data_IF_026627376789
#
_entry.id   IF_026627376789
#
_cell.length_a   1.000
_cell.length_b   1.000
_cell.length_c   1.000
_cell.angle_alpha   90.00
_cell.angle_beta   90.00
_cell.angle_gamma   90.00
#
_symmetry.space_group_name_H-M   'P 1'
#
loop_
_entity.id
_entity.type
_entity.pdbx_description
1 polymer ?
#
# COMPACT_ATOMS: atom_id res chain seq x y z
N UNK A 1 -4.78 3.10 13.50
CA UNK A 1 -3.55 3.71 13.30
C UNK A 1 -2.38 2.88 13.65
N UNK A 2 -1.32 2.88 12.62
CA UNK A 2 -0.71 1.85 11.95
C UNK A 2 0.02 1.21 13.66
N UNK A 3 0.47 1.80 14.55
CA UNK A 3 0.89 1.19 16.11
C UNK A 3 0.52 0.62 16.84
N UNK A 4 -1.36 0.48 16.42
CA UNK A 4 -1.79 -0.40 17.32
C UNK A 4 -2.31 -1.49 17.11
N UNK A 5 -2.01 -1.87 15.18
CA UNK A 5 -2.07 -2.68 14.41
C UNK A 5 -0.85 -3.75 14.59
N UNK A 6 0.56 -3.06 14.86
CA UNK A 6 1.72 -3.36 15.77
C UNK A 6 1.69 -4.31 16.66
N UNK A 7 0.72 -3.45 17.50
CA UNK A 7 1.26 -3.92 18.83
C UNK A 7 0.33 -5.19 19.13
N UNK A 8 -1.21 -4.89 18.22
CA UNK A 8 -2.02 -6.65 18.15
C UNK A 8 -1.12 -7.46 17.53
N UNK A 9 -0.90 -7.16 16.81
CA UNK A 9 -0.10 -8.37 16.10
C UNK A 9 1.23 -8.63 16.87
N UNK A 10 2.44 -8.38 17.15
CA UNK A 10 2.94 -8.30 18.59
C UNK A 10 2.30 -9.20 19.36
N UNK A 11 1.10 -9.13 20.14
CA UNK A 11 0.64 -9.74 21.13
C UNK A 11 0.13 -10.93 20.96
N UNK A 12 -0.46 -11.07 19.85
CA UNK A 12 -0.86 -12.51 19.26
C UNK A 12 0.35 -13.56 18.58
N UNK A 13 1.63 -12.74 18.42
CA UNK A 13 2.66 -13.88 18.19
C UNK A 13 2.49 -13.50 16.38
N UNK A 14 2.19 -13.23 15.86
CA UNK A 14 1.73 -13.23 14.53
C UNK A 14 2.97 -12.56 13.97
N UNK A 15 3.81 -12.51 12.80
CA UNK A 15 4.57 -11.81 12.20
C UNK A 15 4.19 -10.77 11.06
N UNK A 16 4.87 -9.46 11.24
CA UNK A 16 4.71 -8.66 10.22
C UNK A 16 5.53 -8.62 8.80
N UNK A 17 4.68 -8.88 8.27
CA UNK A 17 5.52 -9.54 6.69
C UNK A 17 5.90 -8.15 6.25
N UNK A 18 4.94 -7.18 6.68
CA UNK A 18 5.43 -5.74 5.91
C UNK A 18 4.18 -4.70 5.74
N UNK A 19 4.88 -3.45 5.58
CA UNK A 19 3.70 -2.37 5.52
C UNK A 19 3.56 -1.63 4.33
N UNK A 20 1.72 -0.87 4.24
CA UNK A 20 1.61 -0.60 2.64
C UNK A 20 0.94 0.82 3.46
N UNK A 21 0.69 1.85 2.79
CA UNK A 21 0.56 2.84 2.32
C UNK A 21 -0.33 3.31 1.59
N UNK A 22 -1.43 3.23 2.17
CA UNK A 22 -2.73 2.91 1.34
C UNK A 22 -3.16 4.60 1.41
N UNK A 23 -4.13 5.11 -0.15
CA UNK A 23 -4.09 6.55 -0.71
C UNK A 23 -2.94 7.57 -0.06
N UNK A 24 -1.92 7.06 -0.23
CA UNK A 24 -0.45 8.12 0.43
C UNK A 24 -0.32 9.40 -0.95
N UNK A 25 -1.40 9.35 -1.84
CA UNK A 25 -1.45 10.51 -2.90
C UNK A 25 -2.53 10.68 -3.65
N UNK A 26 -3.22 11.73 -4.23
CA UNK A 26 -3.71 12.34 -5.24
C UNK A 26 -2.97 12.83 -6.22
N UNK A 27 -3.67 12.29 -7.30
CA UNK A 27 -3.10 13.44 -8.79
C UNK A 27 -4.34 14.30 -9.05
N UNK A 28 -3.99 15.42 -8.86
CA UNK A 28 -5.47 16.45 -9.64
C UNK A 28 -5.46 15.85 -11.21
N UNK A 29 -6.45 15.53 -11.51
CA UNK A 29 -6.84 15.47 -12.35
C UNK A 29 -6.71 16.90 -13.80
N UNK A 30 -6.91 18.24 -13.16
CA UNK A 30 -7.13 19.30 -13.77
C UNK A 30 -5.65 20.25 -13.95
N UNK A 31 -4.49 19.51 -13.21
CA UNK A 31 -3.47 20.77 -13.11
C UNK A 31 -2.29 19.73 -12.52
N UNK A 32 -2.08 18.24 -12.97
CA UNK A 32 -1.10 17.26 -12.50
C UNK A 32 -0.78 17.34 -11.08
N UNK A 33 -0.98 18.43 -10.31
CA UNK A 33 -0.08 17.84 -9.32
C UNK A 33 -0.06 16.67 -8.42
N UNK A 34 0.32 16.54 -7.62
CA UNK A 34 0.38 15.79 -6.73
C UNK A 34 -0.25 16.18 -5.03
N UNK A 35 -0.74 15.67 -4.48
CA UNK A 35 -1.60 16.11 -3.12
C UNK A 35 -1.39 15.12 -2.34
N UNK A 36 -1.23 14.84 -0.86
CA UNK A 36 -1.31 13.98 0.05
C UNK A 36 -2.22 14.75 1.10
N UNK A 37 -3.40 14.43 1.15
CA UNK A 37 -4.48 15.00 1.59
C UNK A 37 -4.39 14.10 3.43
N UNK A 38 -3.53 13.12 3.72
CA UNK A 38 -4.16 12.65 4.27
C UNK A 38 -2.18 12.70 5.31
N UNK A 39 -1.27 13.73 4.62
CA UNK A 39 -0.12 13.42 4.94
C UNK A 39 0.77 12.57 3.68
N UNK A 40 1.84 12.23 4.23
CA UNK A 40 2.76 11.12 3.39
C UNK A 40 4.08 10.52 4.09
N UNK A 41 4.60 9.36 4.21
CA UNK A 41 5.83 8.75 4.70
C UNK A 41 5.73 8.30 5.72
N UNK A 42 4.08 8.41 6.93
CA UNK A 42 4.25 8.55 8.31
C UNK A 42 4.53 6.92 8.19
N UNK A 43 3.79 5.95 7.70
CA UNK A 43 3.63 4.24 7.43
C UNK A 43 5.13 3.50 7.12
N UNK A 44 5.69 4.68 6.36
CA UNK A 44 7.64 3.89 6.08
C UNK A 44 8.03 4.36 7.40
N UNK A 45 8.17 5.73 7.52
CA UNK A 45 9.06 5.92 8.79
C UNK A 45 8.73 4.88 10.22
N UNK A 46 7.22 4.21 10.22
CA UNK A 46 6.88 3.36 11.59
C UNK A 46 7.68 2.12 10.86
N UNK A 47 7.74 1.63 9.74
CA UNK A 47 8.07 0.22 9.07
C UNK A 47 9.68 0.15 9.33
N UNK A 48 10.52 1.52 9.54
CA UNK A 48 11.83 1.62 9.89
C UNK A 48 11.74 1.81 10.91
N UNK A 49 11.04 2.24 11.69
CA UNK A 49 11.00 2.01 13.27
C UNK A 49 11.45 0.30 14.29
N UNK A 50 10.07 -0.20 13.86
CA UNK A 50 10.25 -1.88 13.82
C UNK A 50 10.80 -2.25 13.06
N UNK A 51 11.70 -2.09 12.46
CA UNK A 51 12.18 -3.26 11.52
C UNK A 51 11.66 -3.96 10.58
N UNK A 52 10.22 -3.20 10.11
CA UNK A 52 9.83 -4.41 8.85
C UNK A 52 10.06 -3.59 7.36
N UNK A 53 9.70 -4.68 6.64
CA UNK A 53 9.65 -4.16 5.33
C UNK A 53 8.49 -3.33 4.64
N UNK A 54 9.27 -1.96 4.10
CA UNK A 54 7.93 -1.37 4.02
C UNK A 54 7.67 -1.51 1.92
N UNK A 55 6.85 -2.18 2.20
CA UNK A 55 6.47 -2.67 0.67
C UNK A 55 6.12 -1.68 -0.67
N UNK A 56 5.38 -1.07 -0.01
CA UNK A 56 4.70 0.46 -0.94
C UNK A 56 3.95 1.29 -0.56
N UNK A 57 3.52 1.95 -1.49
CA UNK A 57 2.46 3.18 -1.65
C UNK A 57 1.15 2.16 -2.53
N UNK A 58 -0.15 3.25 -2.03
CA UNK A 58 -1.10 3.27 -3.31
C UNK A 58 -2.35 4.20 -3.14
N UNK A 59 -2.02 4.47 -4.54
CA UNK A 59 -2.60 6.45 -4.31
C UNK A 59 -4.25 6.18 -4.12
N UNK A 60 -4.77 7.35 -3.61
CA UNK A 60 -5.52 7.40 -3.74
C UNK A 60 -6.55 7.96 -5.62
N UNK A 61 -7.43 6.78 -5.99
CA UNK A 61 -7.50 6.68 -7.26
C UNK A 61 -9.06 6.31 -7.66
N UNK A 62 -9.38 7.21 -8.26
CA UNK A 62 -11.04 6.97 -8.82
C UNK A 62 -11.44 5.04 -9.60
N UNK A 63 -10.04 4.59 -10.61
CA UNK A 63 -10.26 3.64 -11.01
C UNK A 63 -10.42 2.61 -10.41
N UNK A 64 -9.13 2.58 -8.89
CA UNK A 64 -9.09 1.50 -8.20
C UNK A 64 -10.06 1.23 -7.36
N UNK A 65 -10.58 2.85 -6.61
CA UNK A 65 -12.04 2.70 -6.35
C UNK A 65 -13.47 1.79 -6.69
N UNK A 66 -13.79 2.29 -7.92
CA UNK A 66 -14.74 1.70 -8.81
C UNK A 66 -14.45 0.30 -9.54
N UNK A 67 -13.30 0.24 -9.61
CA UNK A 67 -13.17 -1.35 -9.98
C UNK A 67 -13.13 -2.40 -8.69
N UNK A 68 -12.53 -2.02 -7.19
CA UNK A 68 -13.06 -2.58 -6.36
C UNK A 68 -14.45 -3.08 -5.83
N UNK A 69 -15.41 -2.07 -6.08
CA UNK A 69 -16.90 -1.97 -5.60
C UNK A 69 -17.77 -2.36 -7.09
N UNK A 70 -16.81 -2.64 -8.21
CA UNK A 70 -17.42 -3.56 -9.10
C UNK A 70 -17.21 -5.10 -8.96
N UNK A 71 -16.21 -5.40 -8.46
CA UNK A 71 -15.94 -6.60 -7.50
C UNK A 71 -14.83 -7.66 -8.63
N UNK A 72 -14.26 -6.37 -9.54
CA UNK A 72 -13.18 -6.76 -10.40
C UNK A 72 -12.15 -5.77 -10.10
N UNK A 73 -11.05 -6.42 -9.68
CA UNK A 73 -9.76 -4.91 -8.89
C UNK A 73 -9.43 -4.72 -10.21
N UNK A 74 -8.77 -3.38 -10.46
CA UNK A 74 -7.95 -2.85 -11.03
C UNK A 74 -6.57 -4.09 -11.72
N UNK A 75 -6.15 -4.24 -10.94
CA UNK A 75 -5.15 -5.44 -11.63
C UNK A 75 -5.56 -6.68 -13.03
N UNK A 76 -6.75 -6.54 -12.67
CA UNK A 76 -7.94 -7.78 -13.56
C UNK A 76 -8.16 -6.40 -14.59
N UNK A 77 -8.93 -5.23 -14.20
CA UNK A 77 -9.37 -4.79 -15.59
C UNK A 77 -8.22 -4.00 -16.31
N UNK A 78 -7.56 -3.24 -15.63
CA UNK A 78 -6.52 -2.59 -16.52
C UNK A 78 -5.06 -3.26 -16.15
N UNK A 79 -4.36 -3.93 -16.70
CA UNK A 79 -3.23 -4.30 -16.08
C UNK A 79 -2.30 -3.82 -16.13
N UNK A 80 -2.18 -3.02 -17.12
CA UNK A 80 -1.28 -2.30 -17.61
C UNK A 80 -0.89 -0.83 -17.23
N UNK A 81 -2.07 -0.44 -16.45
CA UNK A 81 -2.24 0.87 -15.56
C UNK A 81 -1.55 0.64 -14.83
N UNK A 82 -1.05 2.52 -14.55
CA UNK A 82 -0.04 2.55 -13.03
C UNK A 82 -0.28 1.96 -11.57
N UNK A 83 -1.81 1.85 -11.83
CA UNK A 83 -2.55 1.73 -10.64
C UNK A 83 -2.66 0.31 -10.36
N UNK A 84 -2.86 -0.52 -11.49
CA UNK A 84 -2.24 -2.21 -11.12
C UNK A 84 -0.90 -2.26 -11.20
N UNK A 85 -0.09 -1.51 -11.77
CA UNK A 85 1.92 -1.89 -11.34
C UNK A 85 1.75 -1.54 -10.41
N UNK A 86 1.56 -0.44 -9.18
CA UNK A 86 1.35 -0.53 -7.91
C UNK A 86 1.44 -1.93 -6.81
N UNK A 87 0.26 -2.61 -7.34
CA UNK A 87 -0.32 -3.70 -6.39
C UNK A 87 0.74 -4.79 -7.13
N UNK A 88 1.13 -5.13 -8.23
CA UNK A 88 1.77 -5.83 -8.44
C UNK A 88 3.48 -5.72 -8.54
N UNK A 89 4.06 -4.31 -8.01
CA UNK A 89 5.55 -4.17 -7.82
C UNK A 89 5.26 -4.34 -6.05
N UNK A 90 3.65 -4.02 -5.32
CA UNK A 90 3.82 -4.79 -4.13
C UNK A 90 4.33 -6.16 -3.60
N UNK A 91 3.54 -6.76 -4.30
CA UNK A 91 3.25 -7.86 -4.70
C UNK A 91 4.27 -8.86 -4.64
N UNK A 92 5.36 -8.31 -5.86
CA UNK A 92 6.31 -8.92 -6.34
C UNK A 92 7.22 -8.84 -4.78
N UNK A 93 7.43 -7.25 -4.14
CA UNK A 93 8.18 -7.13 -3.09
C UNK A 93 7.92 -8.21 -1.72
N UNK A 94 6.77 -8.45 -1.51
CA UNK A 94 6.32 -9.62 -1.05
C UNK A 94 6.73 -10.94 -1.14
N UNK A 95 6.52 -11.09 -2.03
CA UNK A 95 7.33 -12.43 -2.61
C UNK A 95 8.53 -12.71 -2.68
N UNK A 96 8.90 -11.49 -3.33
CA UNK A 96 10.69 -11.52 -2.32
C UNK A 96 11.14 -11.64 -1.38
N UNK A 97 10.63 -11.62 0.30
CA UNK A 97 11.09 -11.56 1.36
C UNK A 97 11.47 -13.19 1.50
N UNK A 98 12.77 -12.90 1.57
CA UNK A 98 13.54 -14.43 2.18
C UNK A 98 13.29 -14.19 3.22
N UNK A 99 11.94 -15.14 4.03
CA UNK A 99 12.09 -15.59 5.10
C UNK A 99 11.10 -15.75 5.22
N UNK A 100 9.69 -17.12 5.06
CA UNK A 100 8.95 -17.53 5.25
C UNK A 100 8.62 -19.09 5.80
N UNK A 101 9.87 -19.51 5.84
CA UNK A 101 10.21 -20.32 6.68
C UNK A 101 10.75 -20.65 8.35
#
# INVERSE_FOLDING_TARGET
DVRKGIDMFQKMGTPILGIIENMSSFVCGTCGTVHHPFGHGGAKAEAENIGAPFLGEIPLDLDIRVASDGGTPIVAIKPDSEQAQCFMRIAEKLMNLKELA
#
